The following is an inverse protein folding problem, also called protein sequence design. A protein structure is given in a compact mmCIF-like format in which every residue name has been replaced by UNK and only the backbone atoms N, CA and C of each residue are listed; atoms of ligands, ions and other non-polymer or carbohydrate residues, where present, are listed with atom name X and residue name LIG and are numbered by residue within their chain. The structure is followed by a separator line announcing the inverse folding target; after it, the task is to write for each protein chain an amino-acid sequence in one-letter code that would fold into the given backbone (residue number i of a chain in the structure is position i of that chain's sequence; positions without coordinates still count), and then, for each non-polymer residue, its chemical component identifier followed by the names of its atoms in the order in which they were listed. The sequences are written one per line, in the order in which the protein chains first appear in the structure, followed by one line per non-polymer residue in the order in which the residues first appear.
data_IF_053483246866
#
_entry.id   IF_053483246866
#
_cell.length_a   1.000
_cell.length_b   1.000
_cell.length_c   1.000
_cell.angle_alpha   90.00
_cell.angle_beta   90.00
_cell.angle_gamma   90.00
#
_symmetry.space_group_name_H-M   'P 1'
#
loop_
_entity.id
_entity.type
_entity.pdbx_description
1 polymer ?
#
# COMPACT_ATOMS: atom_id res chain seq x y z
N UNK A 1 -20.17 -11.82 1.06
CA UNK A 1 -21.81 -11.46 1.37
C UNK A 1 -22.66 -12.65 1.14
N UNK A 2 -23.34 -13.05 2.06
CA UNK A 2 -24.88 -13.73 1.58
C UNK A 2 -25.86 -12.45 1.51
N UNK A 3 -26.74 -12.88 0.47
CA UNK A 3 -27.91 -12.10 0.13
C UNK A 3 -29.22 -12.65 0.77
N UNK A 4 -30.28 -11.59 1.20
CA UNK A 4 -31.60 -12.18 1.50
C UNK A 4 -32.48 -12.50 0.08
N UNK A 5 -31.68 -12.03 -1.38
CA UNK A 5 -31.84 -11.73 -2.42
C UNK A 5 -33.00 -10.76 -2.55
N UNK A 6 -32.97 -9.75 -1.45
CA UNK A 6 -33.84 -8.58 -1.55
C UNK A 6 -33.00 -7.56 -1.83
N UNK A 7 -31.68 -7.47 -1.86
CA UNK A 7 -30.83 -6.58 -1.93
C UNK A 7 -29.99 -6.28 -0.56
N UNK A 8 -30.86 -6.82 0.56
CA UNK A 8 -30.04 -6.82 1.67
C UNK A 8 -29.04 -7.99 2.11
N UNK A 9 -28.57 -7.67 3.21
CA UNK A 9 -27.21 -9.07 3.52
C UNK A 9 -28.21 -9.53 4.77
N UNK A 10 -27.89 -10.78 4.52
CA UNK A 10 -28.13 -11.41 5.53
C UNK A 10 -26.88 -12.59 6.50
N UNK A 11 -25.87 -12.53 5.85
CA UNK A 11 -25.20 -12.91 6.52
C UNK A 11 -23.85 -12.60 5.71
N UNK A 12 -22.38 -12.94 6.72
CA UNK A 12 -21.15 -13.16 6.48
C UNK A 12 -20.59 -14.34 6.13
N UNK A 13 -20.00 -14.71 4.76
CA UNK A 13 -19.65 -16.19 4.81
C UNK A 13 -17.76 -16.02 5.00
N UNK A 14 -17.37 -17.05 5.80
CA UNK A 14 -16.15 -16.59 6.19
C UNK A 14 -15.40 -18.09 6.21
N UNK A 15 -14.29 -18.41 6.23
CA UNK A 15 -13.27 -19.27 6.57
C UNK A 15 -12.21 -19.46 7.60
N UNK A 16 -11.64 -20.66 8.22
CA UNK A 16 -10.59 -20.55 8.69
C UNK A 16 -9.40 -20.60 8.00
N UNK A 17 -8.46 -19.52 8.55
CA UNK A 17 -7.03 -19.48 7.66
C UNK A 17 -6.10 -19.97 8.45
N UNK A 18 -4.56 -20.80 8.04
CA UNK A 18 -3.82 -20.93 8.45
C UNK A 18 -2.08 -20.08 7.69
N UNK A 19 -1.59 -20.32 8.18
CA UNK A 19 -0.35 -19.04 7.92
C UNK A 19 1.05 -20.58 7.92
N UNK A 20 1.11 -20.95 7.03
CA UNK A 20 2.21 -22.03 6.28
C UNK A 20 3.46 -21.14 5.56
N UNK A 21 4.69 -21.89 6.12
CA UNK A 21 5.49 -21.92 5.53
C UNK A 21 5.91 -21.69 4.24
N UNK A 22 6.34 -21.13 3.14
CA UNK A 22 6.51 -21.25 1.86
C UNK A 22 7.82 -22.00 1.91
N UNK A 23 8.17 -22.94 1.39
CA UNK A 23 9.70 -23.64 1.38
C UNK A 23 10.46 -23.26 0.59
N UNK A 24 9.83 -22.14 -0.68
CA UNK A 24 11.14 -22.06 -2.09
C UNK A 24 11.21 -20.75 -1.19
N UNK A 25 10.17 -19.70 -0.62
CA UNK A 25 11.15 -18.48 -0.36
C UNK A 25 10.72 -18.26 1.19
N UNK A 26 10.54 -19.13 1.91
CA UNK A 26 11.17 -19.07 3.23
C UNK A 26 9.35 -18.13 4.07
N UNK A 27 9.08 -17.45 3.26
CA UNK A 27 7.82 -16.60 3.37
C UNK A 27 6.71 -17.41 3.91
N UNK A 28 5.68 -16.13 5.18
CA UNK A 28 4.37 -16.93 6.02
C UNK A 28 3.41 -16.69 4.33
N UNK A 29 2.96 -17.73 4.03
CA UNK A 29 1.35 -17.54 3.19
C UNK A 29 0.40 -18.00 3.60
N UNK A 30 -0.90 -17.13 3.54
CA UNK A 30 -2.26 -17.41 4.20
C UNK A 30 -2.73 -18.26 3.50
N UNK A 31 -3.28 -19.54 3.82
CA UNK A 31 -4.03 -20.23 3.04
C UNK A 31 -5.01 -20.68 3.78
N UNK A 32 -6.28 -20.88 3.21
CA UNK A 32 -7.93 -21.38 3.74
C UNK A 32 -7.66 -22.81 4.24
N UNK A 33 -8.05 -23.19 5.09
CA UNK A 33 -8.34 -24.65 5.44
C UNK A 33 -10.08 -24.91 5.18
N UNK A 34 -9.56 -26.14 4.11
CA UNK A 34 -10.79 -26.50 2.97
C UNK A 34 -11.61 -27.14 4.18
N UNK A 35 -13.32 -27.02 3.95
CA UNK A 35 -14.19 -27.50 4.35
C UNK A 35 -14.43 -26.64 5.70
N UNK A 36 -13.90 -25.27 6.51
CA UNK A 36 -13.84 -24.59 7.30
C UNK A 36 -14.89 -23.38 6.93
N UNK A 37 -15.91 -23.44 6.21
CA UNK A 37 -16.82 -22.36 5.96
C UNK A 37 -17.71 -22.75 6.40
N UNK A 38 -18.10 -21.10 7.11
CA UNK A 38 -18.86 -21.01 8.47
C UNK A 38 -19.79 -19.62 7.95
N UNK A 39 -20.77 -19.72 8.18
CA UNK A 39 -22.15 -18.57 7.85
C UNK A 39 -22.05 -17.52 9.08
N UNK A 40 -21.85 -16.02 9.33
CA UNK A 40 -22.04 -15.79 10.53
C UNK A 40 -23.22 -14.13 10.36
N UNK A 41 -25.08 -14.48 10.95
CA UNK A 41 -25.74 -14.03 10.13
C UNK A 41 -25.43 -12.53 10.97
N UNK A 42 -25.48 -11.76 10.06
CA UNK A 42 -25.72 -10.24 9.86
C UNK A 42 -26.73 -9.76 9.20
N UNK A 43 -27.48 -8.24 9.61
CA UNK A 43 -27.82 -7.37 9.25
C UNK A 43 -27.45 -6.24 8.43
N UNK A 44 -26.30 -6.13 9.25
CA UNK A 44 -25.54 -5.10 8.47
C UNK A 44 -23.91 -5.75 8.66
N UNK A 45 -23.09 -5.50 7.72
CA UNK A 45 -21.68 -5.06 7.50
C UNK A 45 -20.67 -4.41 7.28
N UNK A 46 -20.11 -3.84 8.37
CA UNK A 46 -19.04 -2.71 7.80
C UNK A 46 -17.51 -2.86 7.69
N UNK A 47 -17.07 -2.67 6.34
CA UNK A 47 -16.02 -2.75 6.27
C UNK A 47 -14.97 -1.99 6.75
N UNK A 48 -13.85 -2.55 7.76
CA UNK A 48 -12.95 -1.61 8.42
C UNK A 48 -11.70 -1.40 7.64
N UNK A 49 -11.31 -1.91 6.49
CA UNK A 49 -10.36 -2.33 5.52
C UNK A 49 -9.42 -1.06 5.60
N UNK A 50 -8.21 -1.31 5.61
CA UNK A 50 -6.86 -0.73 5.19
C UNK A 50 -7.08 -0.10 3.11
N UNK A 51 -6.00 0.46 2.90
CA UNK A 51 -5.84 0.98 1.33
C UNK A 51 -5.08 -0.35 1.40
N UNK A 52 -5.38 -0.84 0.02
CA UNK A 52 -4.73 -1.77 -0.86
C UNK A 52 -2.97 -1.38 -1.20
N UNK A 53 -3.86 -0.23 -1.91
CA UNK A 53 -2.27 0.46 -3.02
C UNK A 53 -2.92 2.08 -3.23
N UNK A 54 -1.48 2.66 -3.59
CA UNK A 54 -2.25 4.17 -4.74
C UNK A 54 -3.38 4.11 -5.82
N UNK A 55 -4.05 4.93 -6.23
CA UNK A 55 -5.16 5.09 -7.05
C UNK A 55 -3.68 4.75 -8.39
N UNK A 56 -4.04 3.86 -9.00
CA UNK A 56 -3.50 3.26 -9.99
C UNK A 56 -3.17 4.47 -11.67
N UNK A 57 -4.05 5.16 -11.79
CA UNK A 57 -4.69 5.89 -12.87
C UNK A 57 -3.54 7.42 -12.39
N UNK A 58 -3.32 7.62 -11.60
CA UNK A 58 -2.12 8.66 -10.97
C UNK A 58 -0.76 8.31 -11.50
N UNK A 59 -0.31 7.15 -10.76
CA UNK A 59 1.03 6.61 -11.52
C UNK A 59 0.56 6.65 -12.89
N UNK A 60 -0.03 5.88 -13.79
CA UNK A 60 -0.05 5.63 -14.86
C UNK A 60 0.02 7.05 -15.69
N UNK A 61 -0.86 8.58 -15.11
CA UNK A 61 -0.70 9.50 -15.98
C UNK A 61 0.49 9.60 -16.09
N UNK A 62 1.43 9.68 -14.75
CA UNK A 62 2.60 10.18 -15.04
C UNK A 62 4.31 9.08 -15.47
N UNK A 63 3.26 8.01 -15.91
CA UNK A 63 4.20 7.16 -16.36
C UNK A 63 5.57 6.74 -15.21
N UNK A 64 4.89 6.42 -13.99
CA UNK A 64 5.78 6.12 -12.62
C UNK A 64 5.89 4.68 -12.88
N UNK A 65 7.05 4.14 -13.02
CA UNK A 65 7.19 2.50 -12.38
C UNK A 65 6.70 1.92 -11.20
N UNK A 66 5.70 1.07 -10.86
CA UNK A 66 5.28 0.29 -9.43
C UNK A 66 6.42 -1.00 -8.92
N UNK A 67 6.64 -0.47 -7.95
CA UNK A 67 6.76 -1.86 -6.73
C UNK A 67 6.01 -3.29 -7.05
N UNK A 68 6.10 -4.34 -7.05
CA UNK A 68 5.67 -5.37 -6.72
C UNK A 68 3.64 -4.83 -5.66
N UNK A 69 3.68 -4.51 -4.73
CA UNK A 69 2.78 -3.85 -3.91
C UNK A 69 2.04 -2.89 -4.23
N UNK A 70 2.08 -2.24 -5.79
CA UNK A 70 1.42 -1.33 -6.53
C UNK A 70 1.69 0.22 -5.98
N UNK A 71 2.86 0.53 -5.14
CA UNK A 71 3.17 1.67 -4.66
C UNK A 71 4.45 2.15 -6.02
N UNK A 72 4.63 3.52 -6.24
CA UNK A 72 5.36 4.68 -6.85
C UNK A 72 6.89 3.69 -6.47
N UNK A 73 7.43 3.11 -7.24
CA UNK A 73 9.33 2.78 -7.29
C UNK A 73 9.99 4.24 -7.29
N UNK A 74 10.64 4.08 -5.88
CA UNK A 74 11.44 5.56 -5.18
C UNK A 74 12.31 5.24 -4.11
N UNK A 75 13.57 4.74 -4.18
CA UNK A 75 14.45 5.12 -3.44
C UNK A 75 14.16 6.02 -1.98
N UNK A 76 14.53 5.60 -0.65
CA UNK A 76 14.63 6.59 -0.26
C UNK A 76 16.42 6.96 0.34
N UNK A 77 16.97 6.49 -0.63
CA UNK A 77 18.71 6.32 -0.12
C UNK A 77 19.24 7.14 -1.37
N UNK A 78 20.81 7.71 -1.11
CA UNK A 78 21.40 7.81 -2.58
C UNK A 78 21.36 9.14 -2.86
N UNK A 79 21.93 9.76 -4.07
CA UNK A 79 21.71 11.36 -4.61
C UNK A 79 20.52 11.84 -4.70
N UNK A 80 19.95 10.28 -5.56
CA UNK A 80 18.38 10.86 -6.14
C UNK A 80 17.16 10.49 -5.12
N UNK A 81 17.02 10.52 -3.84
CA UNK A 81 16.55 9.78 -2.92
C UNK A 81 15.46 10.34 -3.67
N UNK A 82 13.98 9.61 -3.03
CA UNK A 82 12.67 9.73 -3.16
C UNK A 82 12.19 9.67 -5.10
N UNK A 83 13.23 10.34 -6.49
CA UNK A 83 13.34 10.08 -7.29
C UNK A 83 12.44 8.88 -7.72
N UNK A 84 11.89 9.28 -8.82
CA UNK A 84 10.80 8.45 -9.34
C UNK A 84 11.48 7.83 -10.35
N UNK A 85 10.95 6.22 -11.58
CA UNK A 85 11.56 6.60 -12.50
C UNK A 85 11.36 7.44 -13.47
N UNK A 86 10.58 8.52 -13.32
CA UNK A 86 10.26 9.95 -14.23
C UNK A 86 10.71 11.21 -14.09
N UNK A 87 11.84 11.71 -14.80
CA UNK A 87 12.35 12.60 -14.20
C UNK A 87 11.80 14.09 -13.69
N UNK A 88 11.91 14.34 -12.94
CA UNK A 88 11.27 15.71 -12.10
C UNK A 88 10.04 15.11 -11.63
N UNK A 89 9.67 13.78 -10.97
CA UNK A 89 8.70 13.26 -10.42
C UNK A 89 9.52 12.95 -9.15
N UNK A 90 8.60 12.88 -8.20
CA UNK A 90 9.01 12.35 -6.99
C UNK A 90 8.16 12.20 -6.13
N UNK A 91 7.93 10.69 -5.06
CA UNK A 91 7.04 9.91 -4.59
C UNK A 91 7.51 10.06 -3.12
N UNK A 92 6.66 10.65 -2.03
CA UNK A 92 7.24 9.71 -0.58
C UNK A 92 5.57 9.57 0.38
N UNK A 93 5.79 9.10 1.47
CA UNK A 93 4.73 8.63 2.33
C UNK A 93 4.24 7.83 1.68
N UNK A 94 2.63 7.20 1.83
CA UNK A 94 2.13 6.47 1.47
C UNK A 94 2.14 5.68 0.43
N UNK A 95 2.08 6.88 -0.67
CA UNK A 95 2.33 6.89 -2.30
C UNK A 95 3.47 5.99 -2.57
N UNK A 96 5.13 6.13 -1.82
CA UNK A 96 5.56 5.17 -2.09
C UNK A 96 5.97 3.88 -1.26
N UNK A 97 5.74 4.44 0.04
CA UNK A 97 5.77 3.14 1.29
C UNK A 97 4.68 2.20 0.73
N UNK A 98 3.66 2.85 0.77
CA UNK A 98 2.11 1.70 0.97
C UNK A 98 1.66 2.05 2.08
N UNK A 99 0.42 2.38 2.63
CA UNK A 99 0.01 2.17 3.70
C UNK A 99 0.85 2.09 5.29
N UNK A 100 0.68 3.30 5.93
CA UNK A 100 1.51 3.56 7.34
C UNK A 100 1.15 4.60 8.50
N UNK A 101 2.02 4.55 9.26
CA UNK A 101 1.61 5.71 10.22
C UNK A 101 1.90 6.78 9.89
N UNK A 102 1.22 8.29 10.63
CA UNK A 102 0.81 9.34 9.45
C UNK A 102 2.42 10.05 10.03
N UNK A 103 3.22 9.54 11.11
CA UNK A 103 4.70 9.79 11.73
C UNK A 103 5.24 9.57 10.59
N UNK A 104 5.53 8.04 9.78
CA UNK A 104 6.46 7.64 8.60
C UNK A 104 5.65 9.00 7.38
N UNK A 105 4.45 9.42 6.83
CA UNK A 105 4.02 10.17 5.91
C UNK A 105 5.10 11.62 5.89
N UNK A 106 4.78 11.81 7.48
CA UNK A 106 5.61 13.23 7.41
C UNK A 106 6.89 13.31 7.53
N UNK A 107 7.76 12.37 8.11
CA UNK A 107 9.39 11.90 8.20
C UNK A 107 9.36 12.08 6.19
N UNK A 108 8.62 11.26 5.75
CA UNK A 108 9.14 10.87 4.05
C UNK A 108 8.62 12.12 3.40
N UNK A 109 7.50 13.04 4.11
CA UNK A 109 7.41 14.44 3.04
C UNK A 109 8.01 14.85 3.23
N UNK A 110 9.04 15.62 4.40
CA UNK A 110 9.96 16.25 5.01
C UNK A 110 11.65 16.20 4.15
N UNK A 111 12.10 14.51 4.13
CA UNK A 111 13.02 14.57 3.08
C UNK A 111 12.80 14.11 2.08
N UNK A 112 11.83 13.90 1.48
CA UNK A 112 11.07 14.39 0.14
C UNK A 112 11.57 15.80 -0.60
N UNK A 113 11.15 16.90 0.54
CA UNK A 113 11.20 17.94 0.35
C UNK A 113 12.60 18.70 0.24
N UNK A 114 13.46 18.00 0.80
CA UNK A 114 14.98 18.33 1.12
C UNK A 114 15.72 17.82 0.03
N UNK A 115 15.09 16.33 -0.74
CA UNK A 115 15.70 15.98 -2.33
C UNK A 115 15.68 17.14 -3.22
N UNK A 116 14.06 16.88 -3.08
CA UNK A 116 13.88 18.15 -4.27
C UNK A 116 14.58 19.85 -4.43
N UNK A 117 14.75 20.31 -3.27
CA UNK A 117 15.57 21.22 -2.64
C UNK A 117 17.29 21.12 -3.48
N UNK A 118 17.43 20.22 -2.49
CA UNK A 118 18.86 19.57 -3.63
C UNK A 118 18.80 19.51 -4.80
N UNK A 119 17.87 19.02 -5.61
CA UNK A 119 17.53 18.44 -6.91
C UNK A 119 17.63 20.18 -7.48
N UNK A 120 16.82 20.82 -7.37
CA UNK A 120 16.49 22.52 -7.85
C UNK A 120 17.89 23.11 -7.59
N UNK A 121 18.57 22.97 -6.31
CA UNK A 121 19.38 23.95 -6.03
C UNK A 121 20.72 23.86 -5.98
N UNK A 122 21.19 22.24 -6.57
CA UNK A 122 22.06 21.41 -6.23
C UNK A 122 22.66 21.01 -4.64
N UNK A 123 21.85 21.70 -3.76
CA UNK A 123 21.90 21.70 -2.54
C UNK A 123 21.15 22.33 -1.71
N UNK A 124 20.84 21.75 -0.04
CA UNK A 124 19.90 22.23 1.02
C UNK A 124 20.22 22.55 2.35
N UNK A 125 19.72 23.34 2.88
CA UNK A 125 19.68 23.68 3.86
C UNK A 125 18.32 22.71 4.92
N UNK A 126 17.62 22.72 4.20
CA UNK A 126 16.34 22.14 5.17
C UNK A 126 17.22 20.37 6.03
N UNK A 127 16.14 20.48 7.58
CA UNK A 127 16.61 19.28 8.41
C UNK A 127 16.14 18.29 7.41
N UNK A 128 16.86 16.58 7.75
CA UNK A 128 16.71 15.58 7.43
C UNK A 128 15.66 14.86 7.87
#
# INVERSE_FOLDING_TARGET
FVSDGKGHVRALKAAKVEWIRDPASGQMKMSEVPGSEFELPADLVLLAMGFVAPVGSVLESFGVSRDVRGNAQASTEGERSYATSVGKVFAAGDMRRGQSLVVWAIREGRQCARAVDEFLTGQSELPR
#
